data_IF_114289446171
#
_entry.id   IF_114289446171
#
_cell.length_a   1.000
_cell.length_b   1.000
_cell.length_c   1.000
_cell.angle_alpha   90.00
_cell.angle_beta   90.00
_cell.angle_gamma   90.00
#
_symmetry.space_group_name_H-M   'P 1'
#
loop_
_entity.id
_entity.type
_entity.pdbx_description
1 polymer ?
#
# COMPACT_ATOMS: atom_id res chain seq x y z
N UNK A 1 39.63 33.51 17.75
CA UNK A 1 38.70 33.81 19.09
C UNK A 1 39.06 34.98 19.57
N UNK A 2 38.11 36.00 19.63
CA UNK A 2 38.00 37.62 19.85
C UNK A 2 37.11 37.77 20.77
N UNK A 3 38.08 38.00 22.42
CA UNK A 3 36.82 38.29 23.10
C UNK A 3 37.55 40.23 23.19
N UNK A 4 36.13 41.20 23.19
CA UNK A 4 36.39 42.39 22.96
C UNK A 4 36.19 42.55 24.40
N UNK A 5 36.85 43.04 25.17
CA UNK A 5 36.49 43.53 27.09
C UNK A 5 36.51 44.63 27.13
N UNK A 6 35.28 45.45 26.96
CA UNK A 6 35.05 46.43 27.40
C UNK A 6 34.55 46.89 28.89
N UNK A 7 35.45 47.36 29.55
CA UNK A 7 35.97 47.66 31.24
C UNK A 7 34.93 48.81 31.76
N UNK A 8 34.02 48.07 32.03
CA UNK A 8 32.73 48.39 32.96
C UNK A 8 33.49 49.04 34.37
N UNK A 9 33.52 50.34 35.32
CA UNK A 9 33.36 50.55 36.29
C UNK A 9 32.55 49.77 37.37
N UNK A 10 33.12 48.67 37.79
CA UNK A 10 32.63 47.89 38.76
C UNK A 10 32.69 46.50 38.97
N UNK A 11 34.01 46.10 39.78
CA UNK A 11 34.15 44.58 38.83
C UNK A 11 33.49 43.39 39.35
N UNK A 12 32.51 42.97 38.28
CA UNK A 12 32.07 41.78 38.17
C UNK A 12 31.84 41.37 36.86
N UNK A 13 33.08 40.66 36.39
CA UNK A 13 33.03 40.38 34.97
C UNK A 13 31.80 39.83 34.57
N UNK A 14 30.64 39.67 34.06
CA UNK A 14 29.47 39.13 33.08
C UNK A 14 30.00 38.66 32.34
N UNK A 15 30.63 37.57 32.30
CA UNK A 15 30.97 36.82 30.50
C UNK A 15 29.58 36.95 30.07
N UNK A 16 29.59 37.85 29.35
CA UNK A 16 28.22 36.77 28.42
C UNK A 16 28.93 35.84 27.57
N UNK A 17 28.94 34.62 27.48
CA UNK A 17 29.31 33.42 26.80
C UNK A 17 28.21 33.69 25.66
N UNK A 18 29.03 34.49 24.46
CA UNK A 18 28.51 34.17 23.13
C UNK A 18 28.46 32.86 22.71
N UNK A 19 26.41 32.95 22.98
CA UNK A 19 25.88 31.27 22.29
C UNK A 19 26.07 31.64 21.30
N UNK A 20 27.18 30.90 19.93
CA UNK A 20 26.85 30.72 19.03
C UNK A 20 25.69 30.57 17.81
N UNK A 21 25.15 30.16 18.50
CA UNK A 21 23.55 29.63 18.10
C UNK A 21 22.11 30.59 18.05
N UNK A 22 22.51 31.71 19.04
CA UNK A 22 21.92 32.47 18.88
C UNK A 22 21.69 33.87 18.41
N UNK A 23 22.90 34.04 17.49
CA UNK A 23 23.69 34.72 16.82
C UNK A 23 23.08 34.93 15.36
N UNK A 24 22.63 33.60 14.69
CA UNK A 24 22.20 32.96 13.79
C UNK A 24 20.76 33.35 13.68
N UNK A 25 19.88 34.10 12.81
CA UNK A 25 18.46 34.20 12.55
C UNK A 25 17.80 32.64 12.71
N UNK A 26 16.65 32.96 12.59
CA UNK A 26 15.73 31.87 12.87
C UNK A 26 15.04 31.13 11.32
N UNK A 27 15.01 32.44 10.69
CA UNK A 27 14.69 31.80 9.14
C UNK A 27 16.16 30.93 8.61
N UNK A 28 16.86 31.62 9.22
CA UNK A 28 18.36 30.64 8.71
C UNK A 28 18.43 29.33 9.08
N UNK A 29 18.13 28.92 10.61
CA UNK A 29 17.85 27.84 11.18
C UNK A 29 16.86 27.35 10.37
N UNK A 30 15.47 27.51 10.05
CA UNK A 30 14.24 26.53 9.26
C UNK A 30 14.81 26.08 8.32
N UNK A 31 15.83 27.26 7.56
CA UNK A 31 16.27 26.29 6.36
C UNK A 31 17.56 25.03 6.40
N UNK A 32 18.38 25.30 7.16
CA UNK A 32 19.50 24.48 7.55
C UNK A 32 18.22 23.18 8.18
N UNK A 33 17.20 23.04 8.91
CA UNK A 33 16.72 22.42 9.34
C UNK A 33 15.62 21.50 8.22
N UNK A 34 15.16 22.45 7.70
CA UNK A 34 14.41 21.89 6.70
C UNK A 34 15.63 20.95 5.37
N UNK A 35 16.57 21.61 4.94
CA UNK A 35 17.42 20.87 4.73
C UNK A 35 18.05 19.45 5.06
N UNK A 36 17.92 19.42 6.58
CA UNK A 36 18.52 18.39 7.38
C UNK A 36 17.21 17.34 7.57
N UNK A 37 15.95 18.14 7.55
CA UNK A 37 14.89 16.89 7.22
C UNK A 37 14.49 16.13 5.72
N UNK A 38 14.89 16.57 4.93
CA UNK A 38 14.96 16.40 3.32
C UNK A 38 16.01 14.71 3.40
N UNK A 39 17.06 15.11 4.13
CA UNK A 39 18.24 13.96 4.08
C UNK A 39 17.88 12.56 5.38
N UNK A 40 17.03 13.35 6.28
CA UNK A 40 17.55 11.96 7.48
C UNK A 40 16.50 12.70 8.42
N UNK A 41 15.37 12.27 8.40
CA UNK A 41 14.41 12.50 10.14
C UNK A 41 15.03 11.94 10.68
N UNK A 42 16.18 10.86 11.27
CA UNK A 42 16.84 10.25 12.42
C UNK A 42 17.21 11.74 12.68
N UNK A 43 18.41 12.41 11.92
CA UNK A 43 19.16 13.86 12.42
C UNK A 43 17.56 14.74 12.83
N UNK A 44 16.99 15.26 11.83
CA UNK A 44 16.11 15.98 12.29
C UNK A 44 15.95 15.39 13.90
N UNK A 45 15.25 14.43 14.21
CA UNK A 45 14.74 14.53 15.67
C UNK A 45 16.02 14.40 16.39
N UNK A 46 17.37 14.13 15.91
CA UNK A 46 18.66 14.24 17.15
C UNK A 46 18.65 15.80 17.08
N UNK A 47 18.49 16.42 15.83
CA UNK A 47 18.50 18.50 16.68
C UNK A 47 17.60 18.56 17.37
N UNK A 48 16.16 18.00 17.18
CA UNK A 48 14.98 18.73 17.78
C UNK A 48 15.12 18.44 19.39
N UNK A 49 16.05 17.43 20.05
CA UNK A 49 16.51 16.44 21.06
C UNK A 49 16.94 17.84 22.09
N UNK A 50 17.86 18.48 20.94
CA UNK A 50 19.32 19.00 21.60
C UNK A 50 19.11 20.46 22.22
N UNK A 51 18.36 21.48 22.03
CA UNK A 51 17.69 22.83 22.64
C UNK A 51 16.32 22.97 22.11
N UNK A 52 16.10 24.14 23.12
CA UNK A 52 14.58 24.60 22.71
C UNK A 52 14.74 25.75 21.60
N UNK A 53 15.93 26.08 21.28
CA UNK A 53 16.00 26.86 19.42
C UNK A 53 15.59 25.66 18.79
N UNK A 54 16.23 24.45 18.60
CA UNK A 54 16.18 23.50 17.87
C UNK A 54 14.86 22.87 17.82
N UNK A 55 14.68 22.71 18.93
CA UNK A 55 13.16 22.17 19.26
C UNK A 55 11.82 22.80 18.32
N UNK A 56 11.89 24.27 18.48
CA UNK A 56 11.37 25.33 17.80
C UNK A 56 11.59 24.91 16.22
N UNK A 57 12.36 25.49 15.80
CA UNK A 57 12.81 24.86 14.12
C UNK A 57 12.61 23.69 13.73
N UNK A 58 12.50 23.01 14.04
CA UNK A 58 12.41 21.63 13.45
C UNK A 58 11.03 21.25 14.14
N UNK A 59 10.13 22.16 14.57
CA UNK A 59 8.69 21.80 14.71
C UNK A 59 8.14 23.05 13.39
N UNK A 60 8.69 23.47 12.67
CA UNK A 60 8.37 24.35 11.81
C UNK A 60 8.18 24.08 10.56
N UNK A 61 6.51 23.96 9.55
CA UNK A 61 6.11 23.98 8.61
C UNK A 61 6.67 23.45 7.63
N UNK A 62 8.06 23.68 7.53
CA UNK A 62 9.64 23.70 6.32
C UNK A 62 9.79 22.45 6.44
N UNK A 63 10.19 22.13 7.68
CA UNK A 63 10.91 20.93 8.09
C UNK A 63 9.87 19.65 7.35
N UNK A 64 8.60 19.62 8.08
CA UNK A 64 7.67 18.71 7.99
C UNK A 64 7.19 18.63 6.53
N UNK A 65 7.17 19.68 5.73
CA UNK A 65 6.84 19.90 4.35
C UNK A 65 7.83 19.11 3.36
N UNK A 66 9.29 19.28 3.99
CA UNK A 66 10.30 18.70 2.98
C UNK A 66 11.04 17.75 3.69
N UNK A 67 9.78 16.94 5.20
CA UNK A 67 10.66 15.69 5.84
C UNK A 67 10.61 14.72 4.88
N UNK A 68 11.87 13.83 4.92
CA UNK A 68 12.50 12.59 3.82
C UNK A 68 11.18 11.51 4.32
N UNK A 69 10.00 11.70 4.32
CA UNK A 69 8.92 10.45 4.68
C UNK A 69 8.97 9.58 4.17
N UNK A 70 9.46 9.46 2.51
CA UNK A 70 9.98 8.29 1.90
C UNK A 70 10.22 7.13 2.09
N UNK A 71 11.60 7.39 3.26
CA UNK A 71 12.76 6.78 3.61
C UNK A 71 11.66 6.13 5.53
N UNK A 72 10.78 6.31 5.51
CA UNK A 72 10.25 5.90 6.67
C UNK A 72 9.22 4.65 6.56
N UNK A 73 9.57 3.67 7.06
CA UNK A 73 8.22 2.51 7.44
C UNK A 73 6.84 3.66 8.07
N UNK A 74 6.02 3.41 7.49
CA UNK A 74 4.49 3.53 8.45
C UNK A 74 4.76 2.53 9.68
N UNK A 75 4.75 1.88 9.93
CA UNK A 75 5.34 0.85 10.83
C UNK A 75 5.60 1.36 12.20
N UNK A 76 7.26 2.09 11.37
CA UNK A 76 7.80 2.68 12.60
C UNK A 76 6.93 3.97 13.51
N UNK A 77 6.13 4.42 12.50
CA UNK A 77 5.06 5.76 13.31
C UNK A 77 4.02 4.77 14.02
N UNK A 78 3.66 3.09 13.97
CA UNK A 78 2.82 3.18 15.23
C UNK A 78 3.75 2.27 16.57
N UNK A 79 5.01 1.78 15.93
CA UNK A 79 5.40 0.79 17.04
C UNK A 79 6.62 1.72 18.01
N UNK A 80 6.40 2.82 18.03
CA UNK A 80 7.02 3.85 19.21
C UNK A 80 5.73 4.41 19.68
N UNK A 81 4.77 3.88 20.28
CA UNK A 81 4.11 3.56 21.30
C UNK A 81 3.45 5.45 21.72
N UNK A 82 2.48 5.95 20.93
CA UNK A 82 1.72 7.10 21.50
C UNK A 82 1.49 7.87 20.30
N UNK A 83 0.13 8.50 20.58
CA UNK A 83 -0.41 9.74 19.49
C UNK A 83 0.59 10.34 18.47
N UNK A 84 1.66 10.59 18.72
CA UNK A 84 2.85 11.78 18.33
C UNK A 84 3.30 11.04 16.58
N UNK A 85 3.36 9.60 16.79
CA UNK A 85 3.53 9.39 15.39
C UNK A 85 3.07 9.60 14.37
N UNK A 86 1.48 9.07 14.18
CA UNK A 86 0.14 9.61 13.73
C UNK A 86 0.10 10.62 13.90
N UNK A 87 0.85 11.93 14.89
CA UNK A 87 1.08 13.18 14.51
C UNK A 87 1.92 13.61 13.61
N UNK A 88 3.01 12.97 13.40
CA UNK A 88 4.36 13.18 13.01
C UNK A 88 3.84 13.60 11.36
N UNK A 89 3.57 12.09 10.53
CA UNK A 89 2.66 11.69 9.61
C UNK A 89 1.60 12.52 9.09
N UNK A 90 0.69 12.84 10.07
CA UNK A 90 -0.32 13.72 9.84
C UNK A 90 0.05 15.36 9.57
N UNK A 91 1.03 15.49 10.45
CA UNK A 91 1.46 17.18 10.50
C UNK A 91 2.52 17.08 9.09
N UNK A 92 3.56 16.49 8.48
CA UNK A 92 3.83 16.48 7.13
C UNK A 92 2.44 16.24 5.83
N UNK A 93 1.59 15.78 6.31
CA UNK A 93 0.97 15.78 5.34
C UNK A 93 -0.51 17.14 5.57
N UNK A 94 -0.64 17.35 6.50
CA UNK A 94 -1.36 18.58 6.59
C UNK A 94 -0.83 19.93 5.99
N UNK A 95 0.66 19.95 6.25
CA UNK A 95 1.39 20.64 5.47
C UNK A 95 1.93 20.58 3.82
N UNK A 96 1.35 19.09 3.59
CA UNK A 96 0.96 18.79 2.23
C UNK A 96 2.80 18.23 1.42
N UNK A 97 3.22 17.44 2.73
CA UNK A 97 4.11 16.61 2.10
C UNK A 97 4.05 15.84 1.24
N UNK A 98 4.36 15.32 -0.24
CA UNK A 98 3.78 14.59 -1.32
C UNK A 98 4.18 13.29 -0.67
N UNK A 99 5.07 12.66 -0.28
CA UNK A 99 5.04 11.33 0.07
C UNK A 99 4.71 10.72 1.63
N UNK A 100 4.10 11.69 2.57
CA UNK A 100 3.26 11.76 3.35
C UNK A 100 1.65 11.56 2.78
N UNK A 101 0.91 12.55 1.82
CA UNK A 101 -0.10 12.27 1.46
C UNK A 101 -0.14 10.98 0.48
N UNK A 102 0.74 10.66 -0.73
CA UNK A 102 0.60 8.93 -1.07
C UNK A 102 0.20 8.10 -0.08
N UNK A 103 1.05 8.32 1.18
CA UNK A 103 1.17 7.25 2.21
C UNK A 103 -0.46 7.32 2.85
N UNK A 104 -1.21 8.37 3.26
CA UNK A 104 -2.46 8.20 3.53
C UNK A 104 -3.32 8.10 2.66
N UNK A 105 -3.50 8.28 1.24
CA UNK A 105 -4.27 8.34 -0.16
C UNK A 105 -3.64 6.79 -0.26
N UNK A 106 -3.20 5.85 0.28
CA UNK A 106 -2.92 4.51 0.09
C UNK A 106 -3.59 3.66 1.36
N UNK A 107 -3.24 4.31 2.34
CA UNK A 107 -4.04 3.73 3.40
C UNK A 107 -5.99 3.78 3.08
N UNK A 108 -6.31 5.47 2.89
CA UNK A 108 -7.78 5.42 2.62
C UNK A 108 -8.09 4.75 1.46
N UNK A 109 -7.48 4.79 0.17
CA UNK A 109 -7.40 3.57 -0.75
C UNK A 109 -7.88 2.37 -0.46
N UNK A 110 -6.40 1.39 -0.43
CA UNK A 110 -6.76 -0.36 0.21
C UNK A 110 -6.94 -0.72 1.37
N UNK A 111 -6.73 0.28 2.22
CA UNK A 111 -6.95 -0.22 3.97
C UNK A 111 -8.20 0.08 4.63
N UNK A 112 -8.59 1.32 4.62
CA UNK A 112 -9.92 2.16 4.56
C UNK A 112 -11.31 1.39 3.94
N UNK A 113 -11.09 1.54 3.00
CA UNK A 113 -12.00 1.71 1.71
C UNK A 113 -12.85 2.44 1.26
N UNK A 114 -11.79 3.74 1.56
CA UNK A 114 -12.31 5.02 1.14
C UNK A 114 -11.78 5.19 -0.06
N UNK A 115 -12.69 4.72 -1.32
CA UNK A 115 -12.11 5.07 -2.59
C UNK A 115 -12.02 6.26 -2.56
N UNK A 116 -12.78 7.03 -3.11
CA UNK A 116 -13.02 8.45 -3.62
C UNK A 116 -12.05 9.14 -2.77
N UNK A 117 -11.90 9.64 -1.42
CA UNK A 117 -10.98 10.21 -1.05
C UNK A 117 -9.65 9.67 -1.21
N UNK A 118 -9.42 8.72 -1.22
CA UNK A 118 -8.06 7.86 -1.09
C UNK A 118 -7.76 8.63 -2.67
N UNK A 119 -8.19 8.23 -3.55
CA UNK A 119 -8.18 8.26 -4.90
C UNK A 119 -7.77 9.98 -5.04
N UNK A 120 -8.49 11.33 -3.88
CA UNK A 120 -7.91 12.40 -4.79
C UNK A 120 -7.05 12.89 -3.87
N UNK A 121 -6.63 12.18 -2.54
CA UNK A 121 -5.29 12.45 -1.46
C UNK A 121 -4.00 11.98 -2.77
N UNK A 122 -4.10 10.91 -3.21
CA UNK A 122 -2.98 9.95 -3.90
C UNK A 122 -2.56 10.93 -4.94
N UNK A 123 -4.09 11.59 -5.52
CA UNK A 123 -3.51 13.08 -6.64
C UNK A 123 -3.45 14.21 -6.35
N UNK A 124 -3.70 14.29 -5.36
CA UNK A 124 -2.93 15.82 -4.87
C UNK A 124 -1.03 15.33 -4.62
N UNK A 125 -0.72 14.02 -3.59
CA UNK A 125 0.64 13.87 -4.25
C UNK A 125 1.26 14.01 -5.11
N UNK A 126 0.40 13.45 -6.47
CA UNK A 126 1.29 13.67 -7.89
C UNK A 126 1.58 14.97 -8.24
N UNK A 127 0.41 15.85 -7.68
CA UNK A 127 0.67 17.28 -8.25
C UNK A 127 1.69 17.91 -7.35
N UNK A 128 2.14 16.95 -6.22
CA UNK A 128 2.97 18.10 -5.55
C UNK A 128 4.65 17.16 -5.87
N UNK A 129 4.64 16.39 -7.12
CA UNK A 129 5.53 15.95 -7.57
C UNK A 129 6.15 14.93 -6.95
N UNK A 130 5.66 14.03 -6.63
CA UNK A 130 5.82 12.57 -5.94
C UNK A 130 5.17 11.20 -7.03
N UNK A 131 7.10 11.23 -7.49
CA UNK A 131 6.43 10.02 -8.63
C UNK A 131 6.07 8.72 -8.68
N UNK A 132 6.37 8.40 -7.24
CA UNK A 132 5.08 6.92 -7.33
C UNK A 132 3.42 7.35 -7.22
N UNK A 133 2.95 8.35 -6.74
CA UNK A 133 1.91 8.66 -6.85
C UNK A 133 1.65 9.36 -8.15
N UNK A 134 2.49 9.68 -9.14
CA UNK A 134 2.13 10.13 -10.41
C UNK A 134 1.84 8.59 -10.80
N UNK A 135 2.47 7.30 -10.76
CA UNK A 135 2.34 6.53 -11.18
C UNK A 135 1.04 5.84 -11.18
N UNK A 136 0.12 5.88 -10.04
CA UNK A 136 -0.94 5.46 -9.02
C UNK A 136 -1.84 6.12 -9.52
N UNK A 137 -1.58 7.59 -9.47
CA UNK A 137 -2.86 8.03 -10.17
C UNK A 137 -3.36 7.79 -11.67
N UNK A 138 -1.87 8.19 -12.30
CA UNK A 138 -2.25 7.36 -13.68
C UNK A 138 -2.98 6.34 -13.87
N UNK A 139 -2.43 4.97 -13.28
CA UNK A 139 -3.03 3.93 -13.77
C UNK A 139 -4.11 3.87 -12.62
N UNK A 140 -4.85 4.62 -11.47
CA UNK A 140 -6.41 4.93 -11.13
C UNK A 140 -7.21 5.80 -11.84
N UNK A 141 -6.65 6.93 -12.64
CA UNK A 141 -7.92 7.70 -12.94
C UNK A 141 -7.70 7.53 -14.92
N UNK A 142 -6.93 6.57 -15.23
CA UNK A 142 -7.26 5.90 -16.88
C UNK A 142 -7.43 4.39 -17.05
N UNK A 143 -7.59 3.64 -15.50
CA UNK A 143 -8.54 2.53 -15.36
C UNK A 143 -9.77 2.49 -15.06
N UNK A 144 -10.68 3.58 -15.00
CA UNK A 144 -11.69 3.75 -13.89
C UNK A 144 -12.84 3.60 -15.35
N UNK A 145 -13.95 3.32 -14.68
CA UNK A 145 -15.08 3.27 -16.13
C UNK A 145 -15.73 4.42 -16.58
N UNK A 146 -16.00 5.25 -14.88
CA UNK A 146 -16.37 6.76 -14.97
C UNK A 146 -15.55 7.78 -15.14
N UNK A 147 -14.88 7.72 -15.50
CA UNK A 147 -13.92 8.65 -15.44
C UNK A 147 -14.29 9.85 -16.71
N UNK A 148 -13.84 10.82 -16.24
CA UNK A 148 -14.20 12.63 -17.09
C UNK A 148 -12.76 12.55 -17.75
N UNK A 149 -12.98 13.48 -18.77
CA UNK A 149 -11.88 13.89 -19.82
C UNK A 149 -10.64 14.96 -18.94
N UNK A 150 -11.16 15.25 -17.78
CA UNK A 150 -10.60 16.39 -16.40
C UNK A 150 -9.06 15.09 -16.23
N UNK A 151 -9.85 13.90 -15.24
CA UNK A 151 -9.21 12.16 -15.40
C UNK A 151 -8.34 11.75 -16.21
N UNK A 152 -8.93 11.88 -17.27
CA UNK A 152 -8.36 11.12 -18.53
C UNK A 152 -7.11 11.99 -18.83
N UNK A 153 -7.06 13.37 -19.01
CA UNK A 153 -6.10 14.24 -19.17
C UNK A 153 -4.83 14.31 -17.87
N UNK A 154 -5.34 14.34 -16.86
CA UNK A 154 -4.55 14.24 -16.07
C UNK A 154 -3.78 13.05 -15.70
N UNK A 155 -4.48 11.75 -15.99
CA UNK A 155 -3.81 10.51 -15.84
C UNK A 155 -2.77 10.63 -16.97
N UNK A 156 -2.85 10.79 -17.90
CA UNK A 156 -1.43 10.84 -19.11
C UNK A 156 -0.68 12.09 -18.93
N UNK A 157 -0.84 12.98 -18.25
CA UNK A 157 0.08 14.36 -17.50
C UNK A 157 0.78 13.66 -16.59
N UNK A 158 0.34 13.08 -15.64
CA UNK A 158 1.46 11.73 -14.57
C UNK A 158 1.99 10.63 -15.01
N UNK A 159 1.42 10.03 -15.97
CA UNK A 159 2.20 8.66 -16.45
C UNK A 159 3.50 9.56 -17.24
N UNK A 160 3.16 10.97 -18.25
CA UNK A 160 4.47 11.37 -18.65
C UNK A 160 5.83 11.49 -17.73
N UNK A 161 5.57 12.01 -16.64
CA UNK A 161 5.99 11.81 -15.78
C UNK A 161 6.99 10.93 -15.42
N UNK A 162 5.87 9.83 -14.87
CA UNK A 162 6.91 8.68 -14.51
C UNK A 162 7.86 8.28 -15.83
N UNK A 163 7.47 8.29 -17.07
CA UNK A 163 8.11 8.16 -18.24
C UNK A 163 9.67 9.08 -18.10
N UNK A 164 9.20 9.89 -17.94
CA UNK A 164 10.83 10.92 -17.49
C UNK A 164 11.42 10.29 -16.68
N UNK A 165 10.96 9.96 -15.18
CA UNK A 165 11.61 8.85 -14.55
C UNK A 165 12.53 7.61 -14.69
N UNK A 166 12.38 7.00 -15.31
CA UNK A 166 12.65 5.19 -15.96
C UNK A 166 12.39 5.03 -15.19
N UNK A 167 10.97 5.02 -14.10
CA UNK A 167 10.51 4.07 -12.92
C UNK A 167 9.23 2.94 -13.32
N UNK A 168 8.77 3.34 -14.53
CA UNK A 168 7.84 3.14 -15.20
C UNK A 168 7.49 1.12 -15.13
N UNK A 169 8.59 0.36 -14.85
CA UNK A 169 8.67 -1.08 -14.78
C UNK A 169 8.85 -1.23 -13.58
N UNK A 170 9.21 -0.87 -12.24
CA UNK A 170 8.90 -1.19 -10.95
C UNK A 170 8.18 -0.78 -10.59
N UNK A 171 7.22 0.20 -11.04
CA UNK A 171 6.13 0.69 -10.15
C UNK A 171 5.09 -0.47 -10.74
N UNK A 172 4.77 -0.92 -12.35
CA UNK A 172 4.36 -1.69 -12.84
C UNK A 172 4.10 -2.98 -12.06
N UNK A 173 5.58 -3.66 -11.85
CA UNK A 173 5.71 -4.98 -11.09
C UNK A 173 4.67 -4.37 -9.14
N UNK A 174 5.31 -3.76 -9.23
CA UNK A 174 4.52 -3.14 -7.47
C UNK A 174 3.12 -3.60 -7.36
N UNK A 175 2.37 -2.56 -8.25
CA UNK A 175 1.25 -2.17 -8.44
C UNK A 175 0.63 -3.29 -9.19
N UNK A 176 0.78 -3.92 -10.11
CA UNK A 176 -0.12 -5.19 -10.74
C UNK A 176 -0.88 -5.74 -9.73
N UNK A 177 0.22 -5.98 -8.81
CA UNK A 177 -0.49 -7.27 -7.49
C UNK A 177 -1.24 -6.70 -6.67
N UNK A 178 -1.43 -5.34 -6.32
CA UNK A 178 -2.29 -4.55 -5.35
C UNK A 178 -3.53 -4.29 -6.26
N UNK A 179 -3.71 -4.20 -7.48
CA UNK A 179 -4.47 -3.82 -8.01
C UNK A 179 -5.88 -4.84 -8.75
N UNK A 180 -4.84 -6.16 -8.66
CA UNK A 180 -4.99 -7.67 -8.57
C UNK A 180 -5.69 -8.51 -7.08
N UNK A 181 -5.63 -7.65 -6.35
CA UNK A 181 -5.75 -7.96 -5.56
C UNK A 181 -7.86 -7.76 -4.84
N UNK A 182 -8.38 -9.12 -4.45
CA UNK A 182 -9.72 -8.97 -4.13
C UNK A 182 -10.07 -7.41 -3.23
N UNK A 183 -9.22 -7.05 -2.85
CA UNK A 183 -10.22 -5.58 -1.52
C UNK A 183 -10.17 -4.55 -2.88
N UNK A 184 -9.63 -4.43 -4.22
CA UNK A 184 -9.99 -3.71 -4.47
C UNK A 184 -11.64 -3.13 -5.31
N UNK A 185 -12.48 -2.50 -4.58
CA UNK A 185 -13.69 -1.92 -5.44
C UNK A 185 -13.53 -1.24 -6.87
N UNK A 186 -12.23 -1.29 -7.03
CA UNK A 186 -12.07 -0.49 -8.72
C UNK A 186 -12.68 -1.39 -9.52
N UNK A 187 -13.60 -1.29 -10.35
CA UNK A 187 -14.53 -1.99 -11.64
C UNK A 187 -13.51 -1.63 -13.11
N UNK A 188 -12.40 -2.03 -12.99
CA UNK A 188 -11.09 -1.54 -14.25
C UNK A 188 -12.11 -1.35 -15.77
N UNK A 189 -11.51 -0.95 -16.39
CA UNK A 189 -12.54 -0.81 -17.69
C UNK A 189 -11.55 -1.94 -18.72
N UNK A 190 -13.00 -2.74 -19.28
CA UNK A 190 -12.65 -4.13 -19.68
C UNK A 190 -11.86 -3.96 -20.65
N UNK A 191 -10.49 -4.70 -21.02
CA UNK A 191 -9.41 -4.63 -21.57
C UNK A 191 -9.70 -4.71 -23.08
N UNK A 192 -10.76 -5.24 -23.36
CA UNK A 192 -11.09 -5.68 -24.77
C UNK A 192 -11.50 -5.02 -25.54
N UNK A 193 -12.04 -3.53 -25.62
CA UNK A 193 -12.73 -2.23 -26.35
C UNK A 193 -11.04 -1.47 -26.47
N UNK A 194 -11.10 -1.71 -28.31
CA UNK A 194 -9.53 -0.94 -29.02
C UNK A 194 -9.74 0.77 -28.53
N UNK A 195 -8.83 0.84 -28.03
CA UNK A 195 -8.23 2.41 -27.71
C UNK A 195 -7.96 2.96 -28.72
N UNK A 196 -8.38 4.08 -29.55
CA UNK A 196 -7.81 4.85 -30.58
C UNK A 196 -7.13 5.62 -29.86
N UNK A 197 -5.92 6.20 -30.36
CA UNK A 197 -4.86 7.31 -29.77
C UNK A 197 -5.85 8.77 -30.24
N UNK A 198 -6.51 9.11 -29.36
CA UNK A 198 -7.88 10.65 -29.06
C UNK A 198 -6.53 11.70 -29.71
N UNK A 199 -5.41 11.72 -30.11
CA UNK A 199 -4.27 12.77 -30.47
C UNK A 199 -4.33 12.65 -32.44
N UNK A 200 -5.07 13.75 -33.05
CA UNK A 200 -5.29 14.19 -34.09
C UNK A 200 -4.14 13.71 -35.24
N UNK A 201 -3.45 14.14 -34.46
CA UNK A 201 -1.58 14.16 -35.15
C UNK A 201 -1.35 12.86 -34.96
N UNK A 202 -1.26 11.91 -34.22
CA UNK A 202 -0.16 10.80 -33.84
C UNK A 202 -0.43 10.20 -35.12
N UNK A 203 1.34 9.86 -35.47
CA UNK A 203 1.78 9.27 -36.28
C UNK A 203 1.51 7.50 -36.37
N UNK A 204 0.86 7.11 -35.25
CA UNK A 204 0.70 5.98 -34.63
C UNK A 204 -0.30 5.35 -35.13
N UNK A 205 -1.18 5.92 -35.69
CA UNK A 205 -2.49 5.39 -36.15
C UNK A 205 -3.08 3.94 -36.25
N UNK A 206 -2.61 3.11 -35.93
CA UNK A 206 -2.71 1.62 -35.89
C UNK A 206 -3.14 1.19 -34.26
N UNK A 207 -4.21 0.44 -34.68
CA UNK A 207 -4.62 0.04 -33.11
C UNK A 207 -3.29 -0.98 -32.16
N UNK A 208 -2.61 -0.58 -31.11
CA UNK A 208 -1.81 -1.12 -30.62
C UNK A 208 -1.97 -2.66 -29.87
N UNK A 209 -1.88 -3.66 -30.18
CA UNK A 209 -2.00 -5.06 -29.80
C UNK A 209 -1.22 -5.11 -28.46
N UNK A 210 -1.43 -5.71 -27.59
CA UNK A 210 -0.91 -6.06 -26.20
C UNK A 210 0.50 -7.00 -26.11
N UNK A 211 0.53 -6.98 -27.96
CA UNK A 211 2.05 -7.97 -27.90
C UNK A 211 2.62 -7.00 -29.20
N UNK A 212 2.53 -5.89 -28.98
CA UNK A 212 2.91 -4.55 -30.15
C UNK A 212 4.25 -4.39 -29.65
N UNK A 213 5.31 -4.19 -30.70
CA UNK A 213 6.77 -3.71 -30.14
C UNK A 213 6.19 -2.34 -30.50
N UNK A 214 7.26 -1.85 -28.69
CA UNK A 214 6.72 -0.26 -28.54
C UNK A 214 7.87 0.54 -28.85
N UNK A 215 9.27 -0.06 -29.83
CA UNK A 215 10.29 0.15 -30.36
C UNK A 215 10.15 1.82 -31.52
N UNK A 216 8.84 1.64 -31.60
CA UNK A 216 8.78 3.25 -32.89
C UNK A 216 7.40 3.81 -32.54
N UNK A 217 7.07 3.74 -30.99
CA UNK A 217 6.23 4.58 -30.77
C UNK A 217 6.91 5.73 -29.23
N UNK A 218 6.56 6.74 -30.10
CA UNK A 218 6.67 8.13 -29.25
C UNK A 218 5.75 9.01 -28.68
N UNK A 219 4.81 8.18 -28.90
CA UNK A 219 3.50 8.97 -28.36
C UNK A 219 3.33 8.57 -26.63
N UNK A 220 3.50 9.29 -25.95
CA UNK A 220 3.43 9.14 -24.75
C UNK A 220 1.74 8.78 -23.83
N UNK A 221 0.77 9.04 -24.89
CA UNK A 221 -0.72 8.87 -24.72
C UNK A 221 -1.14 7.14 -25.61
N UNK A 222 -0.43 7.01 -26.54
CA UNK A 222 -0.24 5.61 -27.14
C UNK A 222 0.60 4.49 -25.86
N UNK A 223 1.21 4.91 -25.10
CA UNK A 223 2.26 4.36 -24.49
C UNK A 223 1.62 4.40 -22.68
N UNK A 224 1.15 5.53 -22.83
CA UNK A 224 0.17 5.14 -21.30
C UNK A 224 -1.29 4.07 -21.19
N UNK A 225 -1.57 4.38 -22.66
CA UNK A 225 -3.05 3.75 -23.46
C UNK A 225 -2.24 2.28 -23.33
N UNK A 226 -1.61 1.61 -23.90
CA UNK A 226 -0.66 0.31 -24.33
C UNK A 226 -0.67 -0.22 -22.49
N UNK A 227 0.42 0.58 -21.73
CA UNK A 227 0.75 0.04 -20.70
C UNK A 227 -0.12 -0.56 -20.02
N UNK A 228 -1.33 0.82 -19.28
CA UNK A 228 -2.65 0.87 -18.69
C UNK A 228 -3.43 -0.72 -19.33
N UNK A 229 -3.60 -0.83 -20.80
CA UNK A 229 -4.32 -2.04 -21.19
C UNK A 229 -3.48 -2.90 -20.97
N UNK A 230 -2.31 -3.07 -21.02
CA UNK A 230 -1.73 -4.37 -20.23
C UNK A 230 -1.01 -4.41 -19.04
N UNK A 231 -1.53 -3.70 -17.77
CA UNK A 231 -1.68 -3.45 -16.78
C UNK A 231 -3.16 -4.39 -16.26
N UNK A 232 -4.26 -3.90 -17.24
CA UNK A 232 -5.84 -3.97 -17.11
C UNK A 232 -5.71 -5.42 -17.21
N UNK A 233 -5.07 -6.31 -18.09
CA UNK A 233 -5.03 -7.44 -18.81
C UNK A 233 -4.88 -8.44 -17.92
N UNK A 234 -3.44 -8.21 -17.11
CA UNK A 234 -2.92 -8.52 -15.97
C UNK A 234 -3.94 -8.90 -14.84
N UNK A 235 -4.04 -7.35 -14.24
CA UNK A 235 -5.21 -7.40 -13.43
C UNK A 235 -6.72 -8.30 -13.65
N UNK A 236 -7.07 -8.26 -14.90
CA UNK A 236 -8.47 -9.58 -15.25
C UNK A 236 -7.88 -10.63 -14.91
N UNK A 237 -7.33 -10.51 -15.65
CA UNK A 237 -6.65 -12.29 -16.01
C UNK A 237 -6.47 -12.84 -14.36
N UNK A 238 -5.83 -12.07 -13.31
CA UNK A 238 -5.62 -12.99 -11.77
C UNK A 238 -7.13 -12.51 -11.03
N UNK A 239 -8.18 -12.01 -11.78
CA UNK A 239 -9.71 -11.37 -11.17
C UNK A 239 -10.58 -12.62 -11.46
N UNK A 240 -10.09 -13.00 -12.72
CA UNK A 240 -11.15 -13.95 -13.34
C UNK A 240 -11.30 -15.28 -12.47
N UNK A 241 -9.81 -15.67 -12.19
CA UNK A 241 -9.87 -16.97 -11.79
C UNK A 241 -10.16 -17.20 -10.35
N UNK A 242 -10.31 -16.50 -9.66
CA UNK A 242 -10.93 -16.28 -8.97
C UNK A 242 -12.71 -16.29 -8.18
N UNK A 243 -13.62 -16.67 -9.27
CA UNK A 243 -15.11 -16.56 -9.03
C UNK A 243 -15.55 -17.88 -10.04
N UNK A 244 -15.11 -18.79 -9.61
CA UNK A 244 -16.21 -19.93 -9.65
C UNK A 244 -17.71 -20.19 -9.36
N UNK A 245 -18.59 -20.36 -10.01
CA UNK A 245 -20.07 -19.73 -10.46
C UNK A 245 -20.99 -20.87 -9.62
N UNK A 246 -21.87 -20.67 -8.50
CA UNK A 246 -22.86 -20.77 -8.19
C UNK A 246 -23.83 -22.48 -8.89
N UNK A 247 -23.87 -23.21 -8.02
CA UNK A 247 -25.49 -24.42 -8.92
C UNK A 247 -25.86 -24.49 -7.59
N UNK A 248 -27.34 -24.14 -7.52
CA UNK A 248 -28.11 -24.17 -6.83
C UNK A 248 -28.95 -25.83 -6.71
N UNK A 249 -28.78 -26.75 -5.22
CA UNK A 249 -30.10 -27.78 -5.23
C UNK A 249 -30.79 -27.99 -3.97
N UNK A 250 -32.08 -27.72 -3.68
CA UNK A 250 -31.97 -28.16 -2.63
C UNK A 250 -33.12 -29.19 -2.22
N UNK A 251 -33.05 -30.05 -1.18
CA UNK A 251 -33.93 -30.68 -0.43
C UNK A 251 -33.57 -31.74 0.51
N UNK A 252 -34.61 -31.75 1.49
CA UNK A 252 -34.16 -31.81 2.77
C UNK A 252 -35.44 -32.98 3.38
N UNK A 253 -35.13 -33.92 3.70
CA UNK A 253 -35.95 -35.27 4.28
C UNK A 253 -35.15 -36.02 5.57
N UNK A 254 -35.92 -36.27 6.91
CA UNK A 254 -35.20 -36.51 7.81
C UNK A 254 -35.19 -37.90 8.35
N UNK A 255 -34.20 -38.91 8.99
CA UNK A 255 -34.58 -39.83 9.80
C UNK A 255 -33.43 -40.19 10.55
N UNK A 256 -33.78 -40.65 12.40
CA UNK A 256 -32.93 -40.48 13.21
C UNK A 256 -31.77 -41.58 13.29
N UNK A 257 -30.69 -40.81 14.23
CA UNK A 257 -29.75 -41.13 15.39
C UNK A 257 -28.86 -42.40 14.98
N UNK A 258 -27.50 -41.91 14.92
CA UNK A 258 -26.22 -42.03 15.60
C UNK A 258 -25.61 -40.60 15.43
N UNK A 259 -24.70 -40.43 16.74
CA UNK A 259 -23.31 -39.52 16.35
C UNK A 259 -22.75 -39.48 15.05
N UNK A 260 -23.59 -37.83 14.70
CA UNK A 260 -23.41 -37.68 12.97
C UNK A 260 -21.71 -37.59 12.92
N UNK A 261 -21.04 -37.49 13.53
CA UNK A 261 -19.68 -36.70 13.51
C UNK A 261 -18.95 -37.80 12.66
N UNK A 262 -18.86 -38.85 13.36
CA UNK A 262 -18.02 -40.05 13.16
C UNK A 262 -19.03 -40.97 11.38
N UNK A 263 -19.82 -40.15 10.98
CA UNK A 263 -20.34 -40.93 9.80
C UNK A 263 -19.09 -40.05 8.46
N UNK A 264 -19.01 -38.90 8.54
CA UNK A 264 -17.80 -38.65 7.53
C UNK A 264 -16.33 -39.06 7.80
N UNK A 265 -15.99 -38.86 7.03
CA UNK A 265 -13.82 -39.53 7.15
C UNK A 265 -13.33 -37.58 7.72
N UNK A 266 -12.47 -37.73 8.18
CA UNK A 266 -11.82 -36.80 8.44
C UNK A 266 -10.99 -36.11 7.16
N UNK A 267 -10.97 -36.62 6.17
CA UNK A 267 -10.86 -35.47 4.71
C UNK A 267 -12.10 -35.32 4.10
N UNK A 268 -13.08 -35.66 4.49
CA UNK A 268 -14.90 -34.73 4.18
C UNK A 268 -14.58 -33.61 5.30
N UNK A 269 -14.65 -34.04 6.52
CA UNK A 269 -14.88 -32.59 7.30
C UNK A 269 -13.45 -31.62 6.61
N UNK A 270 -12.57 -31.98 6.42
CA UNK A 270 -11.54 -30.97 5.80
C UNK A 270 -11.73 -30.39 4.85
N UNK A 271 -12.28 -31.01 3.62
CA UNK A 271 -13.01 -30.57 2.71
C UNK A 271 -14.16 -29.48 3.36
N UNK A 272 -15.07 -29.55 3.99
CA UNK A 272 -16.25 -29.00 4.50
C UNK A 272 -15.60 -27.60 4.93
N UNK A 273 -14.25 -28.19 6.03
CA UNK A 273 -14.22 -26.49 6.82
C UNK A 273 -13.48 -25.61 5.44
N UNK A 274 -12.49 -26.48 4.95
CA UNK A 274 -11.88 -25.67 3.70
C UNK A 274 -12.83 -24.78 2.86
N UNK A 275 -13.91 -25.39 2.86
CA UNK A 275 -15.21 -24.89 2.24
C UNK A 275 -15.86 -23.41 3.13
N UNK A 276 -16.11 -23.78 3.91
CA UNK A 276 -16.70 -22.74 5.25
C UNK A 276 -15.37 -21.71 5.43
N UNK A 277 -14.13 -22.00 5.24
CA UNK A 277 -13.14 -21.04 5.56
C UNK A 277 -13.02 -19.91 4.21
N UNK A 278 -13.18 -20.61 3.23
CA UNK A 278 -13.36 -19.66 1.95
C UNK A 278 -14.29 -18.85 1.94
N UNK A 279 -15.46 -19.12 2.61
CA UNK A 279 -16.40 -17.90 2.68
C UNK A 279 -16.71 -17.13 4.11
N UNK A 280 -16.10 -17.25 5.09
CA UNK A 280 -16.23 -16.83 6.52
C UNK A 280 -15.00 -17.53 7.38
N UNK A 281 -13.62 -16.82 8.16
CA UNK A 281 -13.54 -17.14 8.91
C UNK A 281 -14.21 -17.42 10.36
N UNK A 282 -14.88 -16.22 10.40
CA UNK A 282 -15.86 -16.42 11.43
C UNK A 282 -16.51 -17.71 11.62
N UNK A 283 -17.31 -18.01 10.63
CA UNK A 283 -17.81 -19.33 10.70
C UNK A 283 -16.78 -20.58 10.69
N UNK A 284 -16.00 -20.43 10.26
CA UNK A 284 -14.76 -20.86 10.52
C UNK A 284 -14.47 -21.30 11.93
N UNK A 285 -14.57 -20.65 12.37
CA UNK A 285 -13.54 -20.25 14.33
C UNK A 285 -14.92 -21.04 14.88
N UNK A 286 -16.35 -20.59 14.45
CA UNK A 286 -17.31 -21.14 15.42
C UNK A 286 -17.77 -22.47 15.52
N UNK A 287 -17.07 -23.42 14.25
CA UNK A 287 -17.22 -24.57 13.71
C UNK A 287 -16.32 -25.10 14.59
N UNK A 288 -15.00 -24.56 14.70
CA UNK A 288 -14.05 -24.92 15.38
C UNK A 288 -14.26 -25.39 16.95
N UNK A 289 -14.79 -24.06 17.26
CA UNK A 289 -15.23 -24.13 18.61
C UNK A 289 -16.65 -25.32 18.92
N UNK A 290 -17.10 -26.09 17.90
CA UNK A 290 -18.31 -26.95 18.50
C UNK A 290 -17.72 -28.23 18.77
N UNK A 291 -16.64 -28.65 18.35
CA UNK A 291 -15.85 -29.64 18.55
C UNK A 291 -14.69 -30.48 18.15
N UNK A 292 -13.82 -31.91 18.61
CA UNK A 292 -12.82 -31.93 18.69
C UNK A 292 -12.55 -32.25 17.14
N UNK A 293 -13.86 -32.47 16.68
CA UNK A 293 -13.30 -33.07 15.21
C UNK A 293 -13.43 -32.05 14.28
N UNK A 294 -14.10 -31.34 14.75
CA UNK A 294 -14.37 -30.30 13.82
C UNK A 294 -13.01 -29.26 13.76
N UNK A 295 -12.08 -29.12 15.20
CA UNK A 295 -10.85 -27.95 15.64
C UNK A 295 -10.06 -28.96 14.81
N UNK A 296 -9.81 -30.62 14.48
CA UNK A 296 -8.98 -31.48 14.03
C UNK A 296 -8.76 -30.67 12.66
N UNK A 297 -10.21 -31.00 12.13
CA UNK A 297 -10.43 -30.50 10.68
C UNK A 297 -10.41 -29.39 9.93
N UNK A 298 -10.59 -28.57 10.67
CA UNK A 298 -10.42 -26.87 10.89
C UNK A 298 -9.00 -26.56 10.86
N UNK A 299 -8.16 -27.01 11.69
CA UNK A 299 -6.90 -26.48 11.57
C UNK A 299 -6.12 -27.40 10.71
N UNK A 300 -6.58 -28.15 9.83
CA UNK A 300 -5.77 -28.81 8.46
C UNK A 300 -5.02 -27.62 7.77
N UNK A 301 -3.74 -27.92 7.33
CA UNK A 301 -3.23 -26.87 6.35
C UNK A 301 -3.73 -26.52 5.34
N UNK A 302 -4.65 -27.10 4.28
CA UNK A 302 -5.89 -27.32 3.32
C UNK A 302 -7.17 -25.86 3.42
N UNK A 303 -7.51 -25.95 4.98
CA UNK A 303 -8.11 -24.38 5.63
C UNK A 303 -7.38 -23.70 5.56
N UNK A 304 -6.20 -23.08 6.04
CA UNK A 304 -5.73 -21.91 6.11
C UNK A 304 -4.90 -21.83 4.95
N UNK A 305 -4.75 -22.84 3.60
CA UNK A 305 -4.34 -22.59 2.21
C UNK A 305 -5.55 -21.57 1.31
N UNK A 306 -6.46 -22.32 1.90
CA UNK A 306 -7.77 -22.08 1.45
C UNK A 306 -8.87 -20.95 1.91
N UNK A 307 -8.20 -20.65 3.14
CA UNK A 307 -8.98 -19.21 3.80
C UNK A 307 -9.36 -18.02 3.17
N UNK A 308 -10.53 -17.37 3.31
CA UNK A 308 -10.81 -15.90 2.61
C UNK A 308 -10.15 -15.06 3.50
N UNK A 309 -9.09 -14.21 3.37
CA UNK A 309 -8.66 -12.92 3.53
C UNK A 309 -9.32 -11.63 3.60
N UNK A 310 -10.80 -12.03 2.72
CA UNK A 310 -11.43 -10.62 2.47
C UNK A 310 -11.77 -9.94 3.81
N UNK A 311 -12.69 -10.79 4.38
CA UNK A 311 -13.34 -9.92 5.85
C UNK A 311 -12.10 -9.48 6.50
N UNK A 312 -11.09 -10.22 6.45
CA UNK A 312 -9.86 -9.17 7.04
C UNK A 312 -9.13 -7.93 6.90
N UNK A 313 -10.03 -6.73 7.19
CA UNK A 313 -9.33 -5.39 6.72
C UNK A 313 -8.10 -5.39 6.14
N UNK A 314 -7.14 -4.60 5.80
CA UNK A 314 -5.51 -4.69 5.62
C UNK A 314 -4.86 -3.98 7.03
N UNK A 315 -6.06 -3.19 7.48
CA UNK A 315 -5.12 -2.74 8.66
C UNK A 315 -5.20 -3.48 9.92
N UNK A 316 -6.28 -4.79 9.59
CA UNK A 316 -6.21 -5.70 10.75
C UNK A 316 -4.50 -6.02 10.86
N UNK A 317 -3.88 -6.59 9.65
CA UNK A 317 -3.17 -7.62 9.84
C UNK A 317 -1.38 -6.64 10.81
N UNK A 318 -2.07 -4.97 10.81
CA UNK A 318 -1.10 -4.25 11.26
C UNK A 318 -1.36 -4.14 12.82
N UNK A 319 -2.41 -3.93 12.92
CA UNK A 319 -2.72 -4.17 14.79
C UNK A 319 -3.34 -5.44 15.30
N UNK A 320 -3.25 -6.77 14.41
CA UNK A 320 -2.96 -7.97 15.12
C UNK A 320 -1.53 -8.48 15.90
N UNK A 321 -0.65 -8.14 15.05
CA UNK A 321 0.85 -8.53 15.63
C UNK A 321 0.77 -9.09 16.91
N UNK A 322 0.34 -9.35 17.72
CA UNK A 322 0.20 -9.65 19.01
C UNK A 322 -1.19 -10.37 19.92
N UNK A 323 -1.52 -10.40 18.91
CA UNK A 323 -3.07 -11.28 19.24
C UNK A 323 -3.26 -12.66 18.04
N UNK A 324 -4.60 -13.48 19.08
CA UNK A 324 -4.35 -14.58 18.05
C UNK A 324 -4.45 -15.45 16.70
N UNK A 325 -5.32 -13.97 15.97
CA UNK A 325 -5.28 -14.10 14.63
C UNK A 325 -3.86 -13.59 14.36
N UNK A 326 -2.72 -13.42 14.56
CA UNK A 326 -2.15 -13.41 13.84
C UNK A 326 -1.38 -14.47 13.52
N UNK A 327 -1.25 -15.54 14.40
CA UNK A 327 -1.23 -17.14 14.34
C UNK A 327 -1.83 -17.75 13.13
N UNK A 328 -3.23 -17.31 12.96
CA UNK A 328 -3.87 -17.57 11.44
C UNK A 328 -3.45 -16.75 10.38
N UNK A 329 -2.94 -16.03 10.61
CA UNK A 329 -2.24 -15.14 9.16
C UNK A 329 -0.91 -15.67 8.96
N UNK A 330 -0.21 -15.93 10.01
CA UNK A 330 1.01 -16.57 9.86
C UNK A 330 1.24 -18.01 9.17
N UNK A 331 -0.04 -18.89 9.91
CA UNK A 331 -0.01 -20.20 9.54
C UNK A 331 -0.41 -20.08 8.29
N UNK A 332 -1.69 -19.06 7.29
CA UNK A 332 -1.85 -19.04 5.77
C UNK A 332 -0.69 -18.70 5.03
N UNK A 333 0.35 -18.02 5.32
CA UNK A 333 1.56 -17.67 5.08
C UNK A 333 2.34 -19.08 4.93
N UNK A 334 2.46 -19.54 5.88
CA UNK A 334 3.26 -20.41 5.70
C UNK A 334 2.89 -21.67 4.85
N UNK A 335 1.31 -22.02 4.33
CA UNK A 335 1.10 -22.78 3.77
C UNK A 335 0.81 -22.24 2.27
N UNK A 336 1.52 -21.16 1.95
CA UNK A 336 1.51 -20.55 0.64
C UNK A 336 -0.46 -19.97 0.35
N UNK A 337 -0.69 -19.78 1.40
CA UNK A 337 -2.41 -18.63 1.18
C UNK A 337 -2.15 -17.86 0.50
N UNK A 338 -2.23 -16.91 -1.44
CA UNK A 338 -1.82 -16.43 -2.38
C UNK A 338 -2.17 -14.97 -1.42
N UNK A 339 -3.38 -15.21 -1.09
CA UNK A 339 -4.28 -13.86 -0.59
C UNK A 339 -3.52 -13.43 0.55
N UNK A 340 -2.90 -14.28 1.70
CA UNK A 340 -3.07 -13.88 2.98
C UNK A 340 -1.04 -13.30 2.69
N UNK A 341 -0.21 -14.45 1.82
CA UNK A 341 1.09 -13.92 0.95
C UNK A 341 1.17 -12.10 0.39
N UNK A 342 0.05 -12.12 -0.28
CA UNK A 342 -0.18 -11.01 -1.26
C UNK A 342 -0.02 -9.66 0.08
N UNK A 343 -1.02 -9.80 0.92
CA UNK A 343 -1.60 -8.90 2.14
C UNK A 343 -0.48 -8.36 3.04
N UNK A 344 0.55 -9.67 3.48
CA UNK A 344 2.11 -9.77 3.99
C UNK A 344 3.06 -8.60 3.12
N UNK A 345 2.88 -9.21 1.88
CA UNK A 345 3.86 -8.48 0.97
C UNK A 345 3.92 -6.99 0.89
N UNK A 346 2.19 -6.37 1.08
CA UNK A 346 1.74 -4.93 0.52
C UNK A 346 1.98 -4.37 1.93
N UNK A 347 2.26 -5.36 3.21
CA UNK A 347 2.39 -4.81 4.71
C UNK A 347 4.00 -4.24 4.99
N UNK A 348 4.41 -5.50 3.90
CA UNK A 348 6.37 -5.29 4.06
C UNK A 348 7.19 -3.81 3.65
N UNK A 349 6.40 -4.10 2.29
CA UNK A 349 6.16 -3.15 1.17
C UNK A 349 6.23 -1.47 1.59
N UNK A 350 4.84 -1.64 1.56
CA UNK A 350 4.39 0.29 1.65
C UNK A 350 4.40 0.16 3.48
N UNK A 351 4.34 -0.85 4.29
CA UNK A 351 4.20 -0.16 5.70
C UNK A 351 5.16 -0.11 6.66
N UNK A 352 5.91 -1.21 6.53
CA UNK A 352 7.45 -1.82 7.49
C UNK A 352 8.75 -1.01 6.34
N UNK A 353 7.88 -0.91 5.08
CA UNK A 353 9.44 0.14 4.19
C UNK A 353 10.54 -1.19 4.41
N UNK A 354 10.23 -2.43 4.51
CA UNK A 354 10.97 -3.49 3.67
C UNK A 354 11.00 -3.89 2.36
N UNK A 355 11.00 -2.76 1.56
CA UNK A 355 10.87 -2.82 0.34
C UNK A 355 10.98 -4.40 -0.51
N UNK A 356 12.35 -4.72 -0.31
CA UNK A 356 13.09 -6.03 -0.63
C UNK A 356 12.09 -6.77 -0.32
N UNK A 357 12.10 -7.39 1.22
CA UNK A 357 11.23 -8.18 1.14
C UNK A 357 9.66 -8.64 0.78
N UNK A 358 8.97 -7.19 1.01
CA UNK A 358 7.43 -7.07 0.46
C UNK A 358 7.83 -7.30 -1.19
N UNK A 359 8.78 -6.96 -1.88
CA UNK A 359 8.38 -7.39 -3.46
C UNK A 359 9.13 -8.73 -3.37
N UNK A 360 9.51 -9.64 -2.65
CA UNK A 360 9.88 -11.39 -2.70
C UNK A 360 8.24 -11.58 -2.60
N UNK A 361 7.85 -11.06 -1.09
CA UNK A 361 6.68 -11.43 -1.28
C UNK A 361 5.57 -11.14 -2.31
N UNK A 362 5.17 -10.40 -2.70
CA UNK A 362 4.71 -9.93 -3.92
C UNK A 362 4.51 -10.60 -5.00
N UNK A 363 5.60 -10.87 -5.33
CA UNK A 363 6.14 -11.84 -6.34
C UNK A 363 5.64 -13.29 -6.14
N UNK A 364 5.88 -13.58 -5.13
CA UNK A 364 5.83 -15.43 -4.80
C UNK A 364 4.14 -15.04 -4.70
N UNK A 365 3.50 -14.52 -4.22
CA UNK A 365 1.84 -14.19 -4.40
C UNK A 365 1.32 -14.60 -5.34
N UNK A 366 2.17 -13.98 -7.02
CA UNK A 366 1.45 -14.28 -7.92
C UNK A 366 2.01 -15.33 -8.72
N UNK A 367 3.08 -16.07 -8.30
CA UNK A 367 3.20 -17.85 -8.65
C UNK A 367 2.14 -18.67 -7.95
N UNK A 368 2.00 -18.30 -6.67
CA UNK A 368 0.76 -19.25 -6.16
C UNK A 368 -0.65 -18.90 -6.71
N UNK A 369 -0.84 -18.29 -7.36
CA UNK A 369 -2.00 -18.02 -7.74
C UNK A 369 -2.33 -18.81 -9.18
N UNK A 370 -1.15 -18.57 -9.56
CA UNK A 370 -0.69 -19.16 -11.23
C UNK A 370 -0.57 -21.12 -11.14
N UNK A 371 -0.32 -21.81 -9.70
CA UNK A 371 -0.05 -23.11 -9.59
C UNK A 371 -1.21 -23.71 -9.36
N UNK A 372 -2.63 -23.01 -8.81
CA UNK A 372 -3.54 -23.93 -8.61
C UNK A 372 -4.42 -24.38 -9.75
N UNK A 373 -3.77 -23.56 -10.83
CA UNK A 373 -4.66 -23.68 -12.55
C UNK A 373 -3.79 -25.12 -13.35
N UNK A 374 -2.49 -25.77 -12.45
CA UNK A 374 -2.38 -26.98 -13.12
C UNK A 374 -2.80 -28.54 -12.64
N UNK A 375 -4.05 -28.72 -11.89
CA UNK A 375 -4.81 -29.96 -11.26
C UNK A 375 -5.67 -29.59 -11.07
N UNK A 376 -6.60 -29.87 -12.75
CA UNK A 376 -7.97 -30.75 -13.07
C UNK A 376 -7.72 -31.26 -14.45
#
# INVERSE_FOLDING_TARGET
MHTIVTRGKNGHAIGRTYYPLKTIPFDIWVSITTRVASYSIQDLFNMQATCRLFAAVCSSDAAYKHALVSELPVACLLYHSGRAAMGFLSRCATVRNPAALLRLGMVALFWLGHRRGGIQTVTEAAELGDVEACYLSAMLLLSLNDKDDDEIRRGFAFFNVVCESSAVERYREVFTQVFAGPWSEINPTDPTEAIACRFGSCSTRGTIGIASDLSGVSCVQCLAEHKVRNFLVTVYALQMDGTSKTSKKKGIVPVEHECPLNILSRNLWVRIATKVASYSIRDLFNMQATCKVFLDAGSSDAVYQHATMWHIRLVSFLFYLDRPERRFLDRCVEVRNADAILRQGMTEYFWIGRRDIGMELLDRASTEGSVELGTV
#
